data_IF_350023020249
#
_entry.id   IF_350023020249
#
_cell.length_a   1.000
_cell.length_b   1.000
_cell.length_c   1.000
_cell.angle_alpha   90.00
_cell.angle_beta   90.00
_cell.angle_gamma   90.00
#
_symmetry.space_group_name_H-M   'P 1'
#
loop_
_entity.id
_entity.type
_entity.pdbx_description
1 polymer ?
#
# COMPACT_ATOMS: atom_id res chain seq x y z
N UNK A 1 -3.57 4.88 -17.31
CA UNK A 1 -4.65 3.83 -17.17
C UNK A 1 -5.59 4.41 -15.82
N UNK A 2 -6.96 3.97 -15.96
CA UNK A 2 -8.03 4.42 -14.76
C UNK A 2 -8.04 3.05 -14.33
N UNK A 3 -8.90 2.45 -12.97
CA UNK A 3 -8.96 1.52 -13.07
C UNK A 3 -10.51 1.75 -11.52
N UNK A 4 -11.46 0.30 -12.11
CA UNK A 4 -13.12 1.15 -11.56
C UNK A 4 -13.40 2.13 -12.20
N UNK A 5 -13.87 2.20 -13.74
CA UNK A 5 -14.11 3.29 -14.50
C UNK A 5 -15.75 3.10 -15.00
N UNK A 6 -16.39 3.74 -14.87
CA UNK A 6 -17.91 4.02 -15.21
C UNK A 6 -18.02 4.82 -16.26
N UNK A 7 -18.01 4.33 -18.08
CA UNK A 7 -18.14 5.38 -19.01
C UNK A 7 -17.06 6.65 -19.40
N UNK A 8 -16.06 5.91 -18.96
CA UNK A 8 -15.15 7.29 -18.17
C UNK A 8 -15.27 8.22 -17.35
N UNK A 9 -16.29 7.62 -16.71
CA UNK A 9 -16.67 9.28 -15.66
C UNK A 9 -16.44 8.31 -14.03
N UNK A 10 -16.66 9.59 -12.97
CA UNK A 10 -16.13 9.12 -11.39
C UNK A 10 -17.14 8.02 -11.82
N UNK A 11 -16.95 7.14 -10.65
CA UNK A 11 -18.02 6.77 -9.41
C UNK A 11 -19.14 7.29 -8.53
N UNK A 12 -20.13 6.76 -8.87
CA UNK A 12 -21.52 7.83 -8.56
C UNK A 12 -21.62 6.79 -6.61
N UNK A 13 -21.45 6.11 -6.77
CA UNK A 13 -21.30 5.19 -5.20
C UNK A 13 -20.13 4.16 -4.45
N UNK A 14 -20.29 3.74 -3.54
CA UNK A 14 -19.33 3.09 -2.91
C UNK A 14 -19.67 1.25 -3.43
N UNK A 15 -18.43 1.00 -4.46
CA UNK A 15 -18.80 -0.47 -4.71
C UNK A 15 -18.28 -1.73 -3.80
N UNK A 16 -17.91 -1.19 -2.49
CA UNK A 16 -16.97 -2.33 -1.57
C UNK A 16 -16.27 -2.70 -2.28
N UNK A 17 -15.17 -2.47 -3.15
CA UNK A 17 -14.56 -3.25 -3.78
C UNK A 17 -13.07 -2.80 -3.57
N UNK A 18 -12.51 -3.76 -3.87
CA UNK A 18 -11.03 -3.21 -3.67
C UNK A 18 -10.22 -3.06 -5.02
N UNK A 19 -9.52 -2.28 -5.85
CA UNK A 19 -9.14 -1.92 -6.85
C UNK A 19 -7.35 -1.36 -6.77
N UNK A 20 -7.00 -2.14 -7.94
CA UNK A 20 -5.54 -2.03 -8.41
C UNK A 20 -4.74 -3.05 -9.03
N UNK A 21 -3.45 -3.87 -9.18
CA UNK A 21 -2.75 -4.13 -9.73
C UNK A 21 -2.82 -5.76 -9.11
N UNK A 22 -3.04 -6.66 -9.77
CA UNK A 22 -2.56 -8.18 -9.17
C UNK A 22 -1.12 -8.52 -9.97
N UNK A 23 -0.41 -9.28 -9.26
CA UNK A 23 0.56 -9.66 -10.47
C UNK A 23 0.98 -11.15 -10.07
N UNK A 24 0.44 -11.87 -10.83
CA UNK A 24 0.76 -13.42 -10.99
C UNK A 24 1.96 -13.94 -10.82
N UNK A 25 2.84 -14.46 -10.22
CA UNK A 25 3.77 -15.27 -9.64
C UNK A 25 4.42 -16.30 -9.41
N UNK A 26 4.92 -17.29 -9.71
CA UNK A 26 5.29 -18.67 -8.98
C UNK A 26 6.60 -18.56 -8.38
N UNK A 27 6.58 -19.43 -6.96
CA UNK A 27 7.70 -19.58 -6.03
C UNK A 27 7.27 -20.08 -5.12
N UNK A 28 7.89 -21.61 -5.97
CA UNK A 28 7.20 -22.56 -5.46
C UNK A 28 5.71 -23.53 -5.56
N UNK A 29 4.81 -22.48 -5.81
CA UNK A 29 3.43 -22.31 -6.48
C UNK A 29 3.53 -21.14 -6.74
N UNK A 30 1.93 -20.92 -7.38
CA UNK A 30 1.45 -20.19 -7.70
C UNK A 30 1.09 -19.12 -7.28
N UNK A 31 1.28 -17.53 -6.84
CA UNK A 31 1.32 -16.98 -6.13
C UNK A 31 1.12 -15.49 -6.48
N UNK A 32 -0.50 -14.26 -5.86
CA UNK A 32 -0.45 -13.65 -6.35
C UNK A 32 0.19 -12.37 -5.25
N UNK A 33 0.82 -11.23 -5.80
CA UNK A 33 1.49 -10.14 -5.28
C UNK A 33 0.24 -8.88 -5.56
N UNK A 34 -0.07 -7.65 -4.94
CA UNK A 34 -0.77 -6.81 -5.44
C UNK A 34 -0.28 -5.27 -4.75
N UNK A 35 -0.26 -4.47 -5.14
CA UNK A 35 -0.69 -2.99 -4.96
C UNK A 35 -1.87 -2.50 -5.49
N UNK A 36 -2.47 -2.29 -4.27
CA UNK A 36 -4.10 -1.71 -4.38
C UNK A 36 -4.74 -0.69 -3.43
N UNK A 37 -5.64 -0.08 -3.35
CA UNK A 37 -6.62 0.41 -2.59
C UNK A 37 -7.13 -0.38 -1.79
N UNK A 38 -7.25 -0.53 -0.65
CA UNK A 38 -8.15 -1.42 0.39
C UNK A 38 -8.92 -1.02 1.03
N UNK A 39 -10.38 -1.06 0.10
CA UNK A 39 -11.28 -0.03 0.26
C UNK A 39 -11.66 -0.23 2.23
N UNK A 40 -11.55 -1.35 2.81
CA UNK A 40 -11.93 -1.72 3.94
C UNK A 40 -11.16 -1.06 5.25
N UNK A 41 -9.82 -0.53 4.66
CA UNK A 41 -8.86 -0.01 5.54
C UNK A 41 -8.58 1.47 4.68
N UNK A 42 -8.80 2.25 3.42
CA UNK A 42 -9.08 3.58 3.65
C UNK A 42 -7.45 3.94 2.81
N UNK A 43 -7.07 2.80 2.45
CA UNK A 43 -5.23 3.24 1.93
C UNK A 43 -4.66 2.23 1.24
N UNK A 44 -3.58 2.82 0.54
CA UNK A 44 -3.10 1.83 -1.02
C UNK A 44 -2.28 0.84 0.33
N UNK A 45 -2.22 -0.50 -0.11
CA UNK A 45 -1.85 -1.83 0.70
C UNK A 45 -0.25 -2.30 -0.71
N UNK A 46 0.17 -2.98 -0.29
CA UNK A 46 1.20 -3.59 -0.70
C UNK A 46 1.23 -5.14 -0.11
N UNK A 47 1.10 -6.41 -0.98
CA UNK A 47 1.04 -7.38 -0.73
C UNK A 47 1.55 -8.23 -1.18
N UNK A 48 2.63 -9.43 -0.69
CA UNK A 48 3.54 -10.02 -1.30
C UNK A 48 2.99 -11.35 -1.68
N UNK A 49 1.48 -11.78 -0.94
CA UNK A 49 0.94 -13.05 -0.83
C UNK A 49 -0.14 -12.41 -0.92
N UNK A 50 -1.33 -12.20 -1.68
CA UNK A 50 -2.82 -11.61 -1.81
C UNK A 50 -3.65 -13.15 -1.92
N UNK A 51 -5.09 -13.08 -1.64
CA UNK A 51 -6.01 -14.13 -2.52
C UNK A 51 -6.87 -12.80 -2.68
N UNK A 52 -7.72 -13.29 -3.67
CA UNK A 52 -9.12 -11.95 -4.01
C UNK A 52 -10.26 -13.21 -4.42
N UNK A 53 -11.15 -12.76 -3.97
CA UNK A 53 -12.43 -13.38 -4.12
C UNK A 53 -13.90 -12.15 -4.07
N UNK A 54 -14.48 -12.31 -5.09
CA UNK A 54 -15.40 -11.18 -5.40
C UNK A 54 -14.87 -9.27 -5.71
N UNK A 55 -13.69 -9.65 -5.68
CA UNK A 55 -13.11 -7.91 -6.16
C UNK A 55 -12.76 -7.64 -4.68
N UNK A 56 -12.14 -8.40 -3.53
CA UNK A 56 -11.83 -8.42 -2.21
C UNK A 56 -10.43 -8.75 -2.19
N UNK A 57 -9.28 -8.12 -1.44
CA UNK A 57 -7.98 -9.06 -1.38
C UNK A 57 -7.81 -9.31 -0.27
N UNK A 58 -7.45 -10.40 0.34
CA UNK A 58 -7.11 -10.47 1.73
C UNK A 58 -5.51 -10.89 1.38
N UNK A 59 -4.65 -9.66 1.79
CA UNK A 59 -3.11 -10.19 2.61
C UNK A 59 -2.96 -11.23 3.17
N UNK A 60 -2.15 -12.25 3.18
CA UNK A 60 -1.76 -13.19 3.81
C UNK A 60 -0.03 -12.83 4.20
N UNK A 61 0.62 -12.39 3.43
CA UNK A 61 1.87 -11.57 3.52
C UNK A 61 1.92 -10.55 3.11
N UNK A 62 2.31 -9.51 4.01
CA UNK A 62 2.85 -7.73 3.49
C UNK A 62 3.96 -7.96 2.80
N UNK A 63 4.11 -7.02 1.39
CA UNK A 63 5.09 -6.94 0.74
C UNK A 63 5.89 -5.94 1.42
N UNK A 64 7.17 -5.85 0.64
CA UNK A 64 8.55 -4.46 1.11
C UNK A 64 8.31 -3.67 0.01
N UNK A 65 8.32 -2.66 0.20
CA UNK A 65 8.88 -1.31 -0.97
C UNK A 65 10.20 -1.05 -1.12
N UNK A 66 11.06 -1.75 -2.43
CA UNK A 66 12.44 -1.05 -2.63
C UNK A 66 12.42 0.00 -3.43
N UNK A 67 13.08 0.84 -3.34
CA UNK A 67 12.72 1.94 -3.85
C UNK A 67 14.01 3.26 -3.72
N UNK A 68 14.55 4.39 -4.91
CA UNK A 68 15.75 4.93 -4.61
C UNK A 68 15.60 6.14 -3.32
N UNK A 69 14.33 6.74 -3.41
CA UNK A 69 14.19 7.61 -2.34
C UNK A 69 12.84 7.71 -2.14
N UNK A 70 12.45 8.12 -0.89
CA UNK A 70 11.06 8.61 -0.54
C UNK A 70 10.62 9.94 -0.59
N UNK A 71 9.96 10.22 -1.34
CA UNK A 71 9.29 11.79 -1.20
C UNK A 71 8.19 12.41 -0.45
N UNK A 72 8.31 12.54 0.50
CA UNK A 72 7.35 12.90 1.30
C UNK A 72 6.82 14.58 1.14
N UNK A 73 5.68 14.85 0.52
CA UNK A 73 4.76 16.00 0.43
C UNK A 73 5.14 16.80 1.48
N UNK A 74 5.10 17.83 1.71
CA UNK A 74 5.30 19.05 2.80
C UNK A 74 4.66 18.36 4.27
N UNK A 75 5.32 18.24 5.33
CA UNK A 75 5.60 17.84 6.17
C UNK A 75 4.84 18.67 7.42
N UNK A 76 4.31 20.10 7.43
CA UNK A 76 4.26 21.36 8.03
C UNK A 76 2.60 20.73 8.57
N UNK A 77 2.76 21.25 9.75
CA UNK A 77 1.12 20.36 10.32
C UNK A 77 1.38 19.19 10.74
N UNK A 78 2.14 18.29 9.91
CA UNK A 78 1.68 17.15 10.36
C UNK A 78 2.83 16.57 11.79
N UNK A 79 1.85 15.45 12.53
CA UNK A 79 2.01 15.30 13.75
C UNK A 79 3.18 13.82 13.80
N UNK A 80 2.96 13.14 12.58
CA UNK A 80 3.27 11.62 12.04
C UNK A 80 3.79 11.45 10.57
N UNK A 81 5.16 11.74 10.65
CA UNK A 81 5.93 10.96 9.41
C UNK A 81 5.88 9.69 9.33
N UNK A 82 6.32 9.26 9.99
CA UNK A 82 6.46 7.34 10.06
C UNK A 82 5.44 7.25 11.76
N UNK A 83 4.48 6.23 11.27
CA UNK A 83 3.06 6.05 12.51
C UNK A 83 3.13 4.70 12.49
N UNK A 84 3.68 4.12 13.88
CA UNK A 84 3.35 2.93 14.16
C UNK A 84 2.25 2.27 15.46
N UNK A 85 1.94 1.98 15.95
CA UNK A 85 0.89 1.65 17.05
C UNK A 85 1.16 0.49 17.67
N UNK A 86 0.94 0.59 18.67
CA UNK A 86 1.30 -1.12 19.22
C UNK A 86 2.55 -1.35 19.63
N UNK A 87 3.15 -2.01 18.94
CA UNK A 87 4.29 -2.69 18.56
C UNK A 87 5.50 -1.65 18.15
N UNK A 88 6.58 -1.82 19.09
CA UNK A 88 8.01 -1.24 18.80
C UNK A 88 8.38 -1.27 17.17
N UNK A 89 8.38 -0.26 16.79
CA UNK A 89 9.79 -0.41 15.40
C UNK A 89 10.87 0.20 15.75
N UNK A 90 11.78 -0.10 14.73
CA UNK A 90 12.94 0.32 14.80
C UNK A 90 13.21 0.68 13.58
N UNK A 91 14.17 2.18 13.16
CA UNK A 91 14.73 2.64 12.02
C UNK A 91 16.03 2.00 12.21
N UNK A 92 16.49 1.00 11.27
CA UNK A 92 17.74 0.63 11.47
C UNK A 92 18.89 1.27 10.00
N UNK A 93 20.17 1.52 10.07
CA UNK A 93 21.04 2.11 9.26
C UNK A 93 20.04 3.29 8.67
N UNK A 94 20.14 3.87 9.82
CA UNK A 94 19.62 5.51 9.39
C UNK A 94 20.87 6.72 9.51
N UNK A 95 21.22 7.12 8.72
CA UNK A 95 21.79 8.32 9.01
C UNK A 95 21.17 9.70 8.88
N UNK A 96 21.03 10.31 10.02
CA UNK A 96 20.33 12.16 10.65
C UNK A 96 21.27 12.71 9.93
N UNK A 97 21.60 13.67 8.81
CA UNK A 97 22.54 14.61 8.52
C UNK A 97 22.21 15.64 8.82
N UNK A 98 22.82 16.70 9.17
CA UNK A 98 22.48 17.71 9.53
C UNK A 98 21.79 18.08 10.44
N UNK A 99 21.45 19.12 11.19
CA UNK A 99 20.73 19.14 12.02
C UNK A 99 21.17 19.45 13.46
N UNK A 100 20.58 20.71 14.04
CA UNK A 100 20.65 20.77 15.37
C UNK A 100 19.36 20.17 15.85
N UNK A 101 19.87 19.37 17.08
CA UNK A 101 18.74 18.97 17.98
C UNK A 101 18.23 19.78 19.76
#
# INVERSE_FOLDING_TARGET
>A
LELQVVDGAALGSDTNKDVGLIMNYYSGSAKKAAVFWDDSAGRVVIGSEVSESSSVLTVSTTGDLEIGGLYINDCAGQTQVISCSGTTRSLENITIDGGSF
#
